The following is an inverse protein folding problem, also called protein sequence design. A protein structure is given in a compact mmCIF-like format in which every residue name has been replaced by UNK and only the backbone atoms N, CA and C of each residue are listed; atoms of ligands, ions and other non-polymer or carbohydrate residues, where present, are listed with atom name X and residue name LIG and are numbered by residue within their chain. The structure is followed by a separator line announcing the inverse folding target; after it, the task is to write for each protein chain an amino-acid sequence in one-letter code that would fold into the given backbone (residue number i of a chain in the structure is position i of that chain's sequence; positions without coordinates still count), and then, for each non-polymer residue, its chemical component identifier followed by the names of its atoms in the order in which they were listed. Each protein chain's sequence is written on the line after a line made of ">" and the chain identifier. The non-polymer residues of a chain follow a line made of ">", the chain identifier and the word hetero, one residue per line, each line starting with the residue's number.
data_IF_990314002138
#
_entry.id   IF_990314002138
#
_cell.length_a   1.000
_cell.length_b   1.000
_cell.length_c   1.000
_cell.angle_alpha   90.00
_cell.angle_beta   90.00
_cell.angle_gamma   90.00
#
_symmetry.space_group_name_H-M   'P 1'
#
loop_
_entity.id
_entity.type
_entity.pdbx_description
1 polymer ?
#
# COMPACT_ATOMS: atom_id res chain seq x y z
N UNK A 1 -37.19 9.15 9.19
CA UNK A 1 -36.94 10.33 9.94
C UNK A 1 -36.12 11.17 8.45
N UNK A 2 -36.42 12.48 8.89
CA UNK A 2 -35.26 13.23 7.95
C UNK A 2 -34.69 13.78 8.21
N UNK A 3 -33.45 13.66 7.75
CA UNK A 3 -32.22 14.13 8.36
C UNK A 3 -32.05 15.76 8.50
N UNK A 4 -31.76 16.45 9.82
CA UNK A 4 -31.54 18.19 9.99
C UNK A 4 -30.99 18.68 8.57
N UNK A 5 -31.21 19.13 7.82
CA UNK A 5 -30.88 20.06 6.73
C UNK A 5 -29.48 20.30 6.80
N UNK A 6 -28.51 20.29 6.43
CA UNK A 6 -27.14 21.10 6.78
C UNK A 6 -26.89 22.14 6.53
N UNK A 7 -26.37 23.17 6.98
CA UNK A 7 -26.23 24.63 7.17
C UNK A 7 -24.62 24.80 7.11
N UNK A 8 -24.37 23.47 7.22
CA UNK A 8 -22.45 24.46 6.86
C UNK A 8 -21.93 23.10 5.74
N UNK A 9 -20.72 23.63 5.30
CA UNK A 9 -19.88 22.33 4.52
C UNK A 9 -19.86 21.31 5.42
N UNK A 10 -19.10 21.50 6.93
CA UNK A 10 -18.62 20.47 7.93
C UNK A 10 -20.06 19.43 8.02
N UNK A 11 -21.20 20.28 8.47
CA UNK A 11 -22.36 19.50 8.58
C UNK A 11 -23.08 18.67 7.54
N UNK A 12 -22.55 18.88 5.95
CA UNK A 12 -22.91 18.28 4.93
C UNK A 12 -21.92 17.42 5.15
N UNK A 13 -20.53 17.35 5.16
CA UNK A 13 -19.50 16.31 5.01
C UNK A 13 -19.46 15.33 6.02
N UNK A 14 -20.36 15.62 7.26
CA UNK A 14 -20.75 14.79 8.66
C UNK A 14 -21.84 13.99 8.11
N UNK A 15 -22.61 14.57 7.58
CA UNK A 15 -24.01 13.56 7.47
C UNK A 15 -23.26 12.48 6.13
N UNK A 16 -22.96 12.84 5.17
CA UNK A 16 -22.48 12.25 4.14
C UNK A 16 -21.06 11.07 4.57
N UNK A 17 -20.49 11.31 5.26
CA UNK A 17 -19.46 10.34 6.07
C UNK A 17 -20.63 9.33 7.26
N UNK A 18 -21.74 9.67 7.46
CA UNK A 18 -22.16 8.92 8.13
C UNK A 18 -23.11 7.88 7.71
N UNK A 19 -23.31 8.17 6.18
CA UNK A 19 -23.97 7.97 5.63
C UNK A 19 -22.92 6.06 4.75
N UNK A 20 -21.59 6.78 4.75
CA UNK A 20 -20.91 5.95 4.08
C UNK A 20 -19.80 4.90 5.56
N UNK A 21 -20.32 4.68 6.27
CA UNK A 21 -19.88 3.89 7.98
C UNK A 21 -18.86 2.90 7.22
N UNK A 22 -20.13 1.64 6.43
CA UNK A 22 -19.35 0.63 5.95
C UNK A 22 -19.22 0.16 4.79
N UNK A 23 -18.44 1.33 4.02
CA UNK A 23 -18.14 1.44 2.68
C UNK A 23 -16.71 1.43 2.68
N UNK A 24 -15.96 1.04 2.00
CA UNK A 24 -14.17 1.14 1.61
C UNK A 24 -13.68 2.86 2.42
N UNK A 25 -12.54 2.72 3.10
CA UNK A 25 -12.09 3.92 3.13
C UNK A 25 -11.78 4.72 2.23
N UNK A 26 -11.33 3.87 1.64
CA UNK A 26 -10.85 4.54 -0.06
C UNK A 26 -12.12 5.50 -0.64
N UNK A 27 -13.14 4.85 -0.56
CA UNK A 27 -14.52 4.97 -1.34
C UNK A 27 -15.33 6.53 -0.13
N UNK A 28 -15.06 6.42 1.04
CA UNK A 28 -15.04 7.61 2.14
C UNK A 28 -14.45 9.07 1.92
N UNK A 29 -12.97 8.43 1.38
CA UNK A 29 -12.17 9.39 1.33
C UNK A 29 -12.60 9.94 -0.02
N UNK A 30 -12.98 9.26 -1.22
CA UNK A 30 -12.52 10.12 -2.06
C UNK A 30 -14.27 10.67 -2.34
N UNK A 31 -15.47 9.92 -1.84
CA UNK A 31 -16.61 11.08 -2.08
C UNK A 31 -16.48 12.45 -0.95
N UNK A 32 -16.08 12.29 -0.19
CA UNK A 32 -15.64 13.66 0.75
C UNK A 32 -15.23 14.73 0.23
N UNK A 33 -13.99 14.20 -0.64
CA UNK A 33 -12.76 14.97 -1.10
C UNK A 33 -14.09 15.61 -2.22
N UNK A 34 -14.57 15.03 -2.94
CA UNK A 34 -14.96 15.77 -4.19
C UNK A 34 -16.63 16.50 -3.50
N UNK A 35 -17.11 16.19 -2.45
CA UNK A 35 -18.14 16.57 -1.91
C UNK A 35 -17.43 18.24 -1.51
N UNK A 36 -16.39 18.17 -0.70
CA UNK A 36 -15.76 19.44 -0.38
C UNK A 36 -15.52 20.21 -1.49
N UNK A 37 -14.56 20.20 -2.53
CA UNK A 37 -14.06 20.60 -3.38
C UNK A 37 -15.32 21.49 -4.28
N UNK A 38 -16.25 20.63 -4.40
CA UNK A 38 -17.47 21.42 -5.03
C UNK A 38 -18.39 22.12 -4.18
N UNK A 39 -18.40 22.43 -3.20
CA UNK A 39 -19.40 22.94 -1.98
C UNK A 39 -18.44 24.28 -1.86
N UNK A 40 -17.07 24.11 -1.19
CA UNK A 40 -16.19 25.25 -1.48
C UNK A 40 -15.64 26.24 -3.22
N UNK A 41 -16.08 25.36 -3.93
CA UNK A 41 -16.06 26.30 -5.51
C UNK A 41 -17.31 26.98 -5.41
N UNK A 42 -18.43 26.66 -5.45
CA UNK A 42 -19.97 27.44 -5.32
C UNK A 42 -19.70 28.40 -4.13
N UNK A 43 -18.89 28.39 -2.99
CA UNK A 43 -19.06 29.62 -2.16
C UNK A 43 -17.90 30.01 -2.63
N UNK A 44 -16.81 30.12 -3.41
CA UNK A 44 -16.28 30.70 -3.77
C UNK A 44 -16.98 31.73 -5.18
N UNK A 45 -17.60 30.93 -5.61
CA UNK A 45 -17.93 31.56 -7.07
C UNK A 45 -19.56 32.77 -6.89
N UNK A 46 -19.84 32.41 -4.99
CA UNK A 46 -21.04 32.76 -4.59
C UNK A 46 -20.45 33.58 -3.51
N UNK A 47 -19.62 34.95 -3.27
CA UNK A 47 -18.88 35.42 -2.17
C UNK A 47 -20.07 36.22 -1.32
N UNK A 48 -21.64 36.29 -2.16
CA UNK A 48 -22.68 37.34 -1.22
C UNK A 48 -23.55 36.23 -0.82
N UNK A 49 -23.58 34.74 -0.90
CA UNK A 49 -24.37 33.77 -0.38
C UNK A 49 -23.54 33.77 1.32
N UNK A 50 -24.32 33.77 2.27
CA UNK A 50 -24.03 32.54 3.47
C UNK A 50 -24.03 31.13 2.88
N UNK A 51 -23.11 30.54 3.47
CA UNK A 51 -22.70 29.12 3.92
C UNK A 51 -24.00 28.04 3.49
N UNK A 52 -24.83 28.47 4.62
CA UNK A 52 -26.07 27.97 4.64
C UNK A 52 -26.19 28.15 3.38
N UNK A 53 -27.10 29.12 2.75
CA UNK A 53 -28.09 29.48 1.35
C UNK A 53 -26.72 28.12 0.57
N UNK A 54 -25.89 28.59 0.71
CA UNK A 54 -24.93 27.45 -0.48
C UNK A 54 -24.90 26.27 -0.57
N UNK A 55 -24.93 25.89 1.09
CA UNK A 55 -25.04 24.26 1.02
C UNK A 55 -26.65 23.58 0.76
N UNK A 56 -27.38 25.21 0.78
CA UNK A 56 -29.09 24.46 0.47
C UNK A 56 -29.09 24.57 -1.22
N UNK A 57 -28.54 25.49 -1.69
CA UNK A 57 -28.70 25.44 -3.14
C UNK A 57 -27.56 24.34 -3.48
N UNK A 58 -26.37 24.04 -3.34
CA UNK A 58 -25.81 22.48 -3.44
C UNK A 58 -26.46 21.46 -3.23
N UNK A 59 -26.91 21.21 -1.94
CA UNK A 59 -27.92 19.90 -1.41
C UNK A 59 -29.05 20.17 -2.94
N UNK A 60 -29.36 21.36 -3.13
CA UNK A 60 -30.77 21.08 -4.67
C UNK A 60 -30.00 20.40 -5.81
N UNK A 61 -29.12 20.69 -6.29
CA UNK A 61 -28.24 20.43 -7.31
C UNK A 61 -27.32 19.44 -7.59
N UNK A 62 -26.37 19.24 -6.69
CA UNK A 62 -25.54 18.63 -6.71
C UNK A 62 -26.12 16.74 -5.83
N UNK A 63 -27.29 17.31 -4.57
CA UNK A 63 -27.78 16.16 -4.02
C UNK A 63 -28.12 16.25 -2.70
N UNK A 64 -28.73 15.55 -2.12
CA UNK A 64 -28.74 15.39 -0.46
C UNK A 64 -27.51 14.54 -0.25
N UNK A 65 -27.22 14.46 1.12
CA UNK A 65 -25.82 13.77 1.59
C UNK A 65 -26.42 12.13 0.86
N UNK A 66 -27.36 11.80 1.78
CA UNK A 66 -27.99 10.61 1.36
C UNK A 66 -27.81 10.08 -0.06
N UNK A 67 -28.33 10.97 -0.79
CA UNK A 67 -28.53 10.63 -2.58
C UNK A 67 -26.80 10.77 -2.92
N UNK A 68 -25.97 11.29 -2.46
CA UNK A 68 -24.33 11.72 -2.77
C UNK A 68 -23.82 9.85 -2.65
N UNK A 69 -23.90 10.19 -1.30
CA UNK A 69 -23.47 8.35 -1.04
C UNK A 69 -23.97 7.28 -1.40
N UNK A 70 -25.14 7.36 -1.79
CA UNK A 70 -25.82 5.98 -2.75
C UNK A 70 -25.23 5.95 -4.12
N UNK A 71 -24.96 6.96 -4.53
CA UNK A 71 -24.38 6.74 -6.04
C UNK A 71 -22.83 6.79 -5.67
N UNK A 72 -22.22 6.83 -5.01
CA UNK A 72 -21.07 6.56 -4.77
C UNK A 72 -20.89 4.89 -4.46
N UNK A 73 -21.60 4.62 -3.65
CA UNK A 73 -21.70 2.83 -3.47
C UNK A 73 -22.44 2.57 -4.54
N UNK A 74 -23.15 2.24 -5.09
CA UNK A 74 -23.38 1.64 -6.44
C UNK A 74 -22.69 2.09 -7.65
N UNK A 75 -21.85 2.89 -7.27
CA UNK A 75 -20.86 3.35 -8.31
C UNK A 75 -19.58 2.34 -8.23
N UNK A 76 -19.26 2.44 -6.74
CA UNK A 76 -18.18 1.27 -6.63
C UNK A 76 -18.96 -0.37 -6.97
N UNK A 77 -20.11 -0.57 -6.45
CA UNK A 77 -20.15 -1.72 -6.96
C UNK A 77 -19.65 -1.86 -8.25
N UNK A 78 -20.52 -0.93 -9.13
CA UNK A 78 -20.39 -1.66 -11.31
C UNK A 78 -18.79 -1.52 -11.39
N UNK A 79 -18.55 -0.38 -10.34
CA UNK A 79 -16.75 -0.12 -10.89
C UNK A 79 -15.53 -1.90 -10.59
N UNK A 80 -16.37 -2.07 -9.00
CA UNK A 80 -15.50 -3.48 -8.69
C UNK A 80 -16.12 -4.48 -9.27
N UNK A 81 -16.94 -4.79 -9.76
CA UNK A 81 -17.56 -5.61 -10.96
C UNK A 81 -16.46 -5.98 -12.51
N UNK A 82 -16.62 -4.68 -12.99
CA UNK A 82 -15.83 -4.49 -13.83
C UNK A 82 -14.66 -4.59 -14.07
N UNK A 83 -13.91 -4.13 -12.45
CA UNK A 83 -12.28 -4.73 -12.26
C UNK A 83 -12.26 -5.75 -11.67
N UNK A 84 -13.08 -6.78 -11.54
CA UNK A 84 -12.69 -7.83 -10.81
C UNK A 84 -12.13 -8.68 -11.87
N UNK A 85 -11.10 -9.08 -11.81
CA UNK A 85 -10.10 -10.18 -12.92
C UNK A 85 -11.52 -11.17 -13.01
N UNK A 86 -11.63 -12.17 -14.42
CA UNK A 86 -12.09 -13.24 -14.33
C UNK A 86 -12.00 -14.18 -12.89
N UNK A 87 -12.83 -14.36 -12.56
CA UNK A 87 -12.40 -15.97 -12.28
C UNK A 87 -11.46 -17.16 -12.77
N UNK A 88 -10.50 -17.23 -11.94
CA UNK A 88 -9.15 -18.08 -12.37
C UNK A 88 -10.81 -19.64 -12.11
N UNK A 89 -10.70 -20.54 -13.63
CA UNK A 89 -11.09 -21.27 -14.05
C UNK A 89 -11.12 -22.28 -12.54
N UNK A 90 -12.32 -22.91 -12.14
CA UNK A 90 -12.08 -23.78 -11.27
C UNK A 90 -11.66 -25.24 -11.62
N UNK A 91 -10.51 -25.47 -11.10
CA UNK A 91 -10.06 -26.74 -11.47
C UNK A 91 -10.51 -27.75 -10.21
N UNK A 92 -11.43 -28.62 -10.77
CA UNK A 92 -12.32 -29.53 -10.11
C UNK A 92 -11.23 -30.92 -9.41
N UNK A 93 -10.34 -30.89 -10.25
CA UNK A 93 -9.16 -32.33 -9.69
C UNK A 93 -8.53 -32.34 -8.35
N UNK A 94 -8.47 -32.75 -7.93
CA UNK A 94 -7.09 -32.56 -6.63
C UNK A 94 -5.34 -32.14 -6.75
N UNK A 95 -5.25 -32.81 -7.87
CA UNK A 95 -3.90 -32.53 -8.50
C UNK A 95 -3.89 -30.63 -9.27
N UNK A 96 -5.00 -30.44 -9.99
CA UNK A 96 -5.35 -29.26 -10.44
C UNK A 96 -5.46 -28.09 -9.34
N UNK A 97 -5.72 -28.50 -8.44
CA UNK A 97 -5.86 -27.74 -7.40
C UNK A 97 -4.21 -27.27 -6.60
N UNK A 98 -3.40 -28.36 -5.80
CA UNK A 98 -2.42 -28.77 -5.48
C UNK A 98 -1.70 -28.10 -6.64
N UNK A 99 -1.26 -28.20 -7.98
CA UNK A 99 -0.84 -27.06 -8.67
C UNK A 99 -1.19 -25.91 -9.74
N UNK A 100 -2.12 -25.31 -8.99
CA UNK A 100 -2.94 -24.28 -8.95
C UNK A 100 -2.17 -23.25 -8.01
N UNK A 101 -1.91 -23.69 -7.40
CA UNK A 101 -0.68 -22.89 -5.99
C UNK A 101 0.40 -21.80 -6.58
N UNK A 102 1.13 -23.08 -7.19
CA UNK A 102 2.33 -22.81 -8.05
C UNK A 102 1.73 -22.27 -9.67
N UNK A 103 0.84 -22.09 -9.91
CA UNK A 103 0.54 -20.98 -10.95
C UNK A 103 -0.39 -19.70 -11.03
N UNK A 104 -0.36 -19.07 -9.58
CA UNK A 104 -1.05 -18.04 -9.08
C UNK A 104 -0.29 -16.95 -9.57
N UNK A 105 -0.22 -16.08 -10.66
CA UNK A 105 0.83 -15.11 -11.06
C UNK A 105 0.92 -14.15 -9.28
N UNK A 106 -0.13 -14.11 -8.81
CA UNK A 106 -0.08 -12.78 -7.37
C UNK A 106 0.97 -13.53 -6.32
N UNK A 107 0.65 -14.75 -6.34
CA UNK A 107 1.90 -15.34 -5.32
C UNK A 107 2.95 -14.76 -5.85
N UNK A 108 3.58 -15.41 -7.17
CA UNK A 108 5.34 -14.23 -7.38
C UNK A 108 5.19 -13.20 -7.38
N UNK A 109 4.52 -12.23 -7.52
CA UNK A 109 4.02 -10.83 -7.57
C UNK A 109 4.61 -10.38 -6.26
N UNK A 110 3.61 -11.25 -5.13
CA UNK A 110 4.05 -11.12 -3.94
C UNK A 110 5.39 -11.24 -3.30
N UNK A 111 6.16 -12.19 -3.99
CA UNK A 111 7.42 -12.88 -3.50
C UNK A 111 8.22 -11.82 -4.05
N UNK A 112 8.38 -11.76 -5.28
CA UNK A 112 9.18 -10.30 -5.94
C UNK A 112 8.86 -9.51 -4.94
N UNK A 113 8.09 -8.82 -4.92
CA UNK A 113 7.49 -7.44 -3.48
C UNK A 113 8.08 -7.73 -2.26
N UNK A 114 8.04 -8.94 -1.90
CA UNK A 114 9.20 -9.09 -0.56
C UNK A 114 10.89 -9.08 -0.63
N UNK A 115 10.96 -9.31 -1.95
CA UNK A 115 12.55 -9.40 -2.43
C UNK A 115 12.93 -7.88 -2.72
N UNK A 116 12.10 -7.25 -3.25
CA UNK A 116 12.37 -5.73 -3.83
C UNK A 116 12.40 -4.91 -2.43
N UNK A 117 11.42 -4.86 -1.59
CA UNK A 117 10.86 -4.35 0.00
C UNK A 117 12.20 -3.96 0.05
N UNK A 118 13.66 -4.78 0.56
CA UNK A 118 14.85 -4.63 0.78
C UNK A 118 15.20 -3.32 0.29
N UNK A 119 15.27 -3.44 -1.19
CA UNK A 119 15.78 -2.36 -1.82
C UNK A 119 15.47 -0.94 -2.21
N UNK A 120 13.81 -1.01 -2.01
CA UNK A 120 12.91 0.09 -1.77
C UNK A 120 13.40 0.41 -0.23
N UNK A 121 13.27 -0.07 1.17
CA UNK A 121 13.79 0.18 2.15
C UNK A 121 15.07 1.04 2.29
N UNK A 122 16.41 -0.05 1.69
CA UNK A 122 17.58 0.68 1.66
C UNK A 122 17.45 2.01 1.18
N UNK A 123 16.63 2.28 0.37
CA UNK A 123 16.65 3.75 -0.59
C UNK A 123 15.51 4.68 0.04
N UNK A 124 14.69 4.44 0.37
CA UNK A 124 13.69 5.51 1.32
C UNK A 124 13.96 5.62 2.94
N UNK A 125 14.97 4.54 3.73
CA UNK A 125 15.70 5.09 4.67
C UNK A 125 16.32 6.15 4.68
N UNK A 126 17.59 5.89 3.80
CA UNK A 126 18.40 6.63 3.69
C UNK A 126 18.32 8.31 3.13
N UNK A 127 17.64 8.14 2.17
CA UNK A 127 16.61 9.38 1.48
C UNK A 127 16.22 10.13 2.99
N UNK A 128 15.12 9.51 3.65
CA UNK A 128 14.34 10.11 4.76
C UNK A 128 15.28 10.18 6.22
N UNK A 129 16.56 9.74 6.07
CA UNK A 129 17.37 10.04 7.26
C UNK A 129 18.93 11.21 6.35
N UNK A 130 18.70 11.11 5.40
CA UNK A 130 20.12 12.01 5.16
C UNK A 130 18.97 13.87 4.86
N UNK A 131 17.81 13.32 4.44
CA UNK A 131 17.18 14.46 4.20
C UNK A 131 16.52 15.29 5.24
N UNK A 132 16.45 14.53 6.67
CA UNK A 132 16.06 15.23 7.72
C UNK A 132 17.22 15.80 8.20
N UNK A 133 18.38 14.95 8.56
CA UNK A 133 19.58 15.70 8.71
C UNK A 133 20.40 17.07 8.38
N UNK A 134 20.04 16.53 7.05
CA UNK A 134 20.09 17.75 5.67
C UNK A 134 19.21 18.97 6.32
N UNK A 135 18.06 18.94 6.50
CA UNK A 135 16.79 20.09 6.91
C UNK A 135 17.41 20.65 8.05
N UNK A 136 17.48 19.57 9.49
CA UNK A 136 18.09 20.45 10.34
C UNK A 136 19.05 21.02 10.34
N UNK A 137 20.18 20.41 10.00
CA UNK A 137 21.30 21.58 9.43
C UNK A 137 21.23 22.79 8.91
N UNK A 138 20.59 22.82 7.78
CA UNK A 138 20.70 23.97 6.89
C UNK A 138 19.38 24.72 7.22
N UNK A 139 18.67 24.60 8.68
CA UNK A 139 17.69 25.06 9.03
C UNK A 139 18.34 26.57 9.53
N UNK A 140 19.20 26.70 10.18
CA UNK A 140 20.31 27.39 10.67
C UNK A 140 20.42 28.74 9.06
N UNK A 141 20.55 27.77 8.09
CA UNK A 141 20.80 29.38 7.23
C UNK A 141 19.64 29.30 6.03
N UNK A 142 19.23 30.35 5.29
CA UNK A 142 18.24 30.82 5.04
C UNK A 142 18.19 30.16 4.13
N UNK A 143 18.78 29.46 3.29
CA UNK A 143 18.49 27.93 2.42
C UNK A 143 17.66 26.88 3.09
N UNK A 144 17.91 26.83 4.15
CA UNK A 144 17.22 25.50 4.78
C UNK A 144 15.60 25.44 4.50
N UNK A 145 14.94 26.60 4.49
CA UNK A 145 13.52 26.56 4.00
C UNK A 145 12.94 26.28 2.69
N UNK A 146 13.68 26.20 2.02
CA UNK A 146 13.78 25.72 0.64
C UNK A 146 13.61 24.50 0.48
N UNK A 147 14.94 24.18 0.84
CA UNK A 147 15.85 22.71 1.21
C UNK A 147 14.63 21.42 1.72
N UNK A 148 13.81 22.10 2.92
CA UNK A 148 12.71 21.45 3.30
C UNK A 148 11.93 20.99 2.83
N UNK A 149 11.25 22.03 1.56
CA UNK A 149 10.30 22.28 0.92
C UNK A 149 10.12 21.39 0.12
N UNK A 150 11.19 21.28 -0.65
CA UNK A 150 12.26 20.04 -1.41
C UNK A 150 12.16 19.21 -1.38
N UNK A 151 12.47 18.58 -0.24
CA UNK A 151 12.75 17.27 0.70
C UNK A 151 11.25 16.59 0.91
N UNK A 152 10.74 17.50 1.48
CA UNK A 152 8.92 17.28 1.42
C UNK A 152 8.11 16.63 0.50
N UNK A 153 8.50 17.60 -0.68
CA UNK A 153 7.89 17.01 -2.36
C UNK A 153 8.41 15.54 -2.30
N UNK A 154 10.11 15.68 -2.14
CA UNK A 154 10.61 14.14 -2.80
C UNK A 154 9.64 13.10 -2.13
N UNK A 155 9.70 13.46 -0.43
CA UNK A 155 9.32 12.79 -0.01
C UNK A 155 7.07 11.66 0.00
N UNK A 156 7.03 12.50 -0.37
CA UNK A 156 5.35 12.77 -1.18
C UNK A 156 5.94 11.97 -2.55
N UNK A 157 6.06 12.24 -3.35
CA UNK A 157 6.58 11.17 -4.55
C UNK A 157 6.93 10.39 -4.48
N UNK A 158 7.97 9.48 -3.63
CA UNK A 158 8.43 8.39 -3.20
C UNK A 158 7.10 7.22 -2.31
N UNK A 159 6.31 8.30 -1.42
CA UNK A 159 5.16 7.56 -0.97
C UNK A 159 3.78 7.05 -2.17
N UNK A 160 3.83 7.61 -3.08
CA UNK A 160 2.89 7.56 -4.67
C UNK A 160 3.57 6.58 -4.89
N UNK A 161 4.91 6.22 -5.56
CA UNK A 161 5.51 5.35 -5.73
C UNK A 161 5.49 4.27 -5.28
N UNK A 162 5.65 3.84 -3.66
CA UNK A 162 5.29 2.81 -2.78
C UNK A 162 3.98 2.49 -2.53
N UNK A 163 3.12 3.74 -3.26
CA UNK A 163 1.69 2.96 -3.14
C UNK A 163 1.36 2.56 -4.93
N UNK A 164 1.78 2.45 -5.40
CA UNK A 164 1.83 2.57 -6.83
C UNK A 164 2.23 0.63 -6.87
N UNK A 165 3.45 0.69 -6.34
CA UNK A 165 4.07 -0.70 -6.28
C UNK A 165 3.29 -1.49 -5.51
N UNK A 166 2.63 -1.05 -3.82
CA UNK A 166 1.65 -2.25 -3.38
C UNK A 166 0.63 -2.67 -3.99
N UNK A 167 -0.07 -1.60 -4.72
CA UNK A 167 -1.37 -1.80 -5.56
C UNK A 167 -1.36 -2.55 -6.89
N UNK A 168 -0.08 -2.56 -7.44
CA UNK A 168 0.36 -3.13 -8.88
C UNK A 168 0.43 -4.97 -8.26
N UNK A 169 1.74 -4.90 -7.07
CA UNK A 169 2.18 -6.08 -6.96
C UNK A 169 1.11 -7.10 -6.12
N UNK A 170 -0.04 -6.66 -5.25
CA UNK A 170 -0.18 -7.13 -4.66
C UNK A 170 -2.08 -6.79 -4.41
N UNK A 171 -2.05 -5.78 -5.46
CA UNK A 171 -3.67 -5.62 -6.08
C UNK A 171 -4.63 -5.13 -5.05
N UNK A 172 -3.88 -4.54 -3.77
CA UNK A 172 -5.02 -4.15 -2.91
C UNK A 172 -4.69 -2.19 -3.63
N UNK A 173 -6.40 -1.54 -3.35
CA UNK A 173 -6.57 -0.80 -3.92
C UNK A 173 -5.96 0.79 -3.00
N UNK A 174 -5.58 1.45 -3.29
CA UNK A 174 -4.96 2.55 -2.81
C UNK A 174 -5.97 3.91 -3.23
N UNK A 175 -6.10 4.81 -1.84
CA UNK A 175 -7.19 5.75 -2.11
C UNK A 175 -6.72 6.60 -3.41
N UNK A 176 -6.96 7.38 -4.13
CA UNK A 176 -6.61 7.99 -5.03
C UNK A 176 -6.23 9.13 -4.65
N UNK A 177 -7.04 10.08 -4.37
CA UNK A 177 -7.41 11.76 -4.04
C UNK A 177 -6.25 11.49 -2.95
N UNK A 178 -5.65 12.72 -2.45
CA UNK A 178 -5.34 13.53 -0.94
C UNK A 178 -6.09 14.12 -0.33
N UNK A 179 -5.84 13.80 1.30
CA UNK A 179 -7.27 14.38 1.66
C UNK A 179 -6.55 16.01 1.69
N UNK A 180 -7.51 16.61 1.60
CA UNK A 180 -8.04 18.01 1.02
C UNK A 180 -6.82 18.61 2.30
N UNK A 181 -5.86 19.52 1.59
CA UNK A 181 -5.43 20.62 2.61
C UNK A 181 -6.10 21.80 3.06
N UNK A 182 -6.35 21.95 3.94
CA UNK A 182 -7.26 23.22 4.46
C UNK A 182 -6.41 24.54 3.89
N UNK A 183 -5.60 24.61 3.20
CA UNK A 183 -4.77 26.15 2.83
C UNK A 183 -4.89 26.23 1.47
N UNK A 184 -6.14 26.01 0.16
CA UNK A 184 -6.45 27.02 -0.30
C UNK A 184 -7.05 28.64 -0.01
N UNK A 185 -5.98 29.64 -0.41
CA UNK A 185 -6.23 30.96 -0.23
C UNK A 185 -5.13 30.77 0.84
N UNK A 186 -4.80 30.56 1.81
CA UNK A 186 -3.44 30.66 2.89
C UNK A 186 -2.75 31.39 2.74
N UNK A 187 -1.87 32.39 3.18
CA UNK A 187 -0.33 33.20 3.02
C UNK A 187 0.28 31.87 2.89
N UNK A 188 1.67 31.78 1.96
CA UNK A 188 2.53 30.96 1.58
C UNK A 188 3.56 30.67 2.90
N UNK A 189 3.54 31.09 3.77
CA UNK A 189 4.07 31.08 5.19
C UNK A 189 3.15 30.46 6.01
N UNK A 190 1.89 30.83 6.13
CA UNK A 190 1.03 29.76 7.21
C UNK A 190 0.86 28.30 6.02
N UNK A 191 0.70 28.49 5.05
CA UNK A 191 0.93 27.09 4.31
C UNK A 191 1.76 26.33 4.67
N UNK A 192 3.12 26.56 4.81
CA UNK A 192 4.69 26.17 5.03
C UNK A 192 4.42 25.46 6.82
N UNK A 193 3.79 26.53 7.84
CA UNK A 193 3.75 26.43 9.00
C UNK A 193 2.88 24.96 9.19
N UNK A 194 2.09 24.70 8.29
CA UNK A 194 0.93 23.81 8.52
C UNK A 194 1.85 22.72 7.73
N UNK A 195 2.43 22.56 6.86
CA UNK A 195 2.88 21.55 6.61
C UNK A 195 4.32 20.79 7.85
N UNK A 196 4.54 21.76 8.46
CA UNK A 196 5.16 20.98 9.60
C UNK A 196 4.53 20.57 10.64
N UNK A 197 3.46 21.25 10.76
CA UNK A 197 2.43 20.71 12.30
C UNK A 197 1.41 19.14 11.74
N UNK A 198 1.65 19.14 10.49
CA UNK A 198 0.64 17.94 9.80
C UNK A 198 1.21 16.56 10.38
N UNK A 199 0.36 15.85 10.92
CA UNK A 199 0.65 14.36 11.65
C UNK A 199 1.04 13.60 10.29
N UNK A 200 0.46 13.86 8.89
CA UNK A 200 0.89 12.74 7.69
C UNK A 200 2.34 13.07 7.35
N UNK A 201 2.92 14.10 7.44
CA UNK A 201 4.18 14.51 7.37
C UNK A 201 5.23 13.67 7.65
N UNK A 202 4.99 13.25 9.26
CA UNK A 202 5.33 12.68 10.22
C UNK A 202 5.35 11.45 10.53
N UNK A 203 3.63 10.63 9.83
CA UNK A 203 3.52 9.28 9.75
C UNK A 203 4.20 8.47 8.43
N UNK A 204 4.34 9.44 7.29
CA UNK A 204 4.61 9.32 6.05
C UNK A 204 6.43 8.92 6.18
N UNK A 205 6.79 10.10 6.97
CA UNK A 205 8.79 10.30 7.31
C UNK A 205 8.60 8.99 7.73
N UNK A 206 8.40 8.48 9.56
CA UNK A 206 8.08 7.28 10.15
C UNK A 206 8.16 5.64 9.32
N UNK A 207 6.89 6.12 8.72
CA UNK A 207 6.75 4.79 7.39
C UNK A 207 8.43 4.78 6.62
N UNK A 208 8.62 5.78 5.75
CA UNK A 208 10.09 5.45 5.34
C UNK A 208 11.33 4.63 6.02
N UNK A 209 11.45 5.41 7.13
CA UNK A 209 12.19 4.91 8.11
C UNK A 209 11.93 3.38 8.61
N UNK A 210 10.72 2.57 8.55
CA UNK A 210 10.15 1.73 9.37
C UNK A 210 10.11 0.85 8.05
N UNK A 211 10.47 1.33 6.78
CA UNK A 211 10.52 0.15 5.52
C UNK A 211 11.50 -0.37 5.54
N UNK A 212 12.93 0.06 6.20
CA UNK A 212 13.96 -1.04 5.98
C UNK A 212 14.08 -1.87 7.26
N UNK A 213 13.47 -2.09 8.39
CA UNK A 213 13.46 -2.49 9.10
C UNK A 213 11.80 -4.31 8.26
N UNK A 214 11.15 -3.67 7.94
CA UNK A 214 10.48 -4.21 7.48
C UNK A 214 10.80 -4.73 5.97
N UNK A 215 11.49 -3.88 5.38
CA UNK A 215 12.25 -4.56 4.05
C UNK A 215 13.21 -5.63 4.64
N UNK A 216 13.83 -5.67 5.30
CA UNK A 216 14.71 -6.93 5.66
C UNK A 216 13.87 -8.23 6.24
N UNK A 217 12.90 -8.05 7.46
CA UNK A 217 12.28 -9.39 7.55
C UNK A 217 11.50 -9.78 6.37
N UNK A 218 10.88 -9.27 5.49
CA UNK A 218 10.14 -9.55 4.19
C UNK A 218 11.23 -10.18 3.20
N UNK A 219 12.61 -9.48 2.93
CA UNK A 219 13.64 -10.29 2.55
C UNK A 219 14.05 -11.64 3.03
N UNK A 220 14.30 -11.43 4.41
CA UNK A 220 14.72 -12.70 5.31
C UNK A 220 14.18 -14.12 4.78
N UNK A 221 12.34 -13.36 5.25
CA UNK A 221 11.19 -14.76 5.21
C UNK A 221 11.57 -15.57 3.73
N UNK A 222 11.28 -14.32 3.07
CA UNK A 222 11.12 -14.68 1.15
C UNK A 222 11.98 -15.54 0.57
N UNK A 223 13.71 -15.03 1.09
CA UNK A 223 14.53 -15.97 0.32
C UNK A 223 14.73 -17.51 1.41
N UNK A 224 14.41 -17.42 3.10
CA UNK A 224 14.59 -18.76 3.65
C UNK A 224 13.62 -19.13 3.22
N UNK A 225 12.45 -19.24 3.15
CA UNK A 225 11.23 -19.60 2.54
C UNK A 225 11.17 -20.95 1.39
N UNK A 226 11.45 -19.49 0.65
CA UNK A 226 12.21 -20.13 -1.16
C UNK A 226 13.13 -20.98 -0.84
N UNK A 227 14.43 -20.67 -0.12
CA UNK A 227 15.49 -21.82 0.16
C UNK A 227 15.21 -22.73 0.73
N UNK A 228 14.96 -22.97 1.61
CA UNK A 228 13.69 -24.64 2.01
C UNK A 228 13.27 -25.30 1.30
N UNK A 229 11.81 -24.39 0.63
CA UNK A 229 11.02 -25.15 -0.45
C UNK A 229 11.92 -25.56 -1.68
N UNK A 230 13.26 -24.94 -2.41
CA UNK A 230 13.56 -25.49 -3.50
C UNK A 230 14.70 -26.49 -3.02
N UNK A 231 15.08 -26.55 -1.88
CA UNK A 231 16.03 -28.03 -1.30
C UNK A 231 15.29 -28.95 -1.28
N UNK A 232 13.77 -29.07 -0.21
CA UNK A 232 13.24 -30.07 -0.41
C UNK A 232 12.75 -30.81 -1.92
N UNK A 233 12.42 -29.97 -2.82
CA UNK A 233 12.14 -29.75 -4.07
C UNK A 233 13.02 -30.74 -5.04
N UNK A 234 14.48 -30.27 -4.75
CA UNK A 234 15.59 -30.37 -5.43
C UNK A 234 16.05 -32.06 -4.72
N UNK A 235 16.30 -32.20 -3.52
CA UNK A 235 16.91 -33.27 -2.85
C UNK A 235 16.57 -34.40 -3.43
N UNK A 236 14.89 -35.16 -3.90
CA UNK A 236 15.03 -36.14 -4.89
C UNK A 236 15.18 -36.30 -5.41
N UNK A 237 15.61 -35.28 -6.35
CA UNK A 237 15.66 -35.53 -7.64
C UNK A 237 17.17 -35.26 -7.74
N UNK A 238 17.87 -34.53 -7.20
CA UNK A 238 19.45 -34.75 -6.89
C UNK A 238 19.37 -35.93 -6.32
N UNK A 239 19.25 -36.77 -5.42
CA UNK A 239 19.67 -38.02 -5.26
C UNK A 239 19.17 -39.55 -5.95
N UNK A 240 18.36 -39.01 -7.15
CA UNK A 240 17.81 -40.03 -8.05
C UNK A 240 18.80 -39.77 -9.22
N UNK A 241 19.60 -38.59 -9.41
CA UNK A 241 20.20 -38.40 -10.21
C UNK A 241 22.20 -39.10 -10.22
N UNK A 242 22.00 -38.71 -8.26
CA UNK A 242 23.30 -39.56 -7.99
C UNK A 242 22.82 -41.02 -8.27
N UNK A 243 21.81 -41.95 -7.97
CA UNK A 243 21.64 -43.12 -7.81
C UNK A 243 21.82 -43.69 -9.30
N UNK A 244 21.47 -43.00 -10.50
CA UNK A 244 21.71 -43.34 -11.93
C UNK A 244 23.02 -42.98 -11.95
N UNK A 245 24.49 -42.76 -11.72
CA UNK A 245 25.37 -42.74 -12.00
C UNK A 245 25.61 -41.03 -12.62
N UNK A 246 24.79 -40.61 -13.14
CA UNK A 246 24.78 -38.84 -13.55
C UNK A 246 25.77 -37.98 -12.51
N UNK A 247 25.11 -38.17 -11.27
CA UNK A 247 26.30 -37.28 -10.65
C UNK A 247 27.20 -37.89 -9.51
N UNK A 248 28.82 -37.81 -10.04
CA UNK A 248 29.45 -38.24 -8.79
C UNK A 248 29.95 -37.40 -7.65
N UNK A 249 29.21 -37.35 -6.58
CA UNK A 249 29.98 -36.36 -5.54
C UNK A 249 31.29 -37.09 -4.58
N UNK A 250 32.21 -36.97 -4.87
CA UNK A 250 33.48 -37.24 -4.31
C UNK A 250 32.96 -36.27 -3.36
N UNK A 251 32.44 -37.30 -1.88
CA UNK A 251 32.85 -36.70 -0.66
C UNK A 251 32.29 -37.60 0.10
N UNK A 252 33.26 -38.04 1.08
CA UNK A 252 33.25 -38.81 2.41
C UNK A 252 32.20 -38.63 3.30
N UNK A 253 30.56 -38.50 2.92
CA UNK A 253 29.57 -38.30 3.46
C UNK A 253 28.86 -39.38 4.50
N UNK A 254 29.79 -39.78 5.62
CA UNK A 254 29.41 -41.06 6.59
C UNK A 254 27.53 -40.31 7.04
N UNK A 255 26.94 -40.55 6.33
CA UNK A 255 25.82 -40.34 7.05
C UNK A 255 25.68 -41.16 8.20
N UNK A 256 25.66 -41.09 9.27
CA UNK A 256 25.43 -41.98 10.28
C UNK A 256 23.44 -42.79 9.88
N UNK A 257 23.93 -43.90 9.26
CA UNK A 257 22.65 -44.85 8.71
C UNK A 257 21.45 -45.26 10.16
N UNK A 258 21.48 -44.66 10.97
CA UNK A 258 20.88 -45.63 11.83
C UNK A 258 19.72 -44.62 12.17
N UNK A 259 19.42 -43.06 12.05
CA UNK A 259 18.45 -41.84 12.71
C UNK A 259 16.83 -41.86 12.00
N UNK A 260 17.08 -41.98 10.63
CA UNK A 260 16.10 -41.51 9.70
C UNK A 260 16.68 -42.58 8.47
N UNK A 261 15.40 -42.60 7.65
CA UNK A 261 15.26 -43.58 6.17
C UNK A 261 16.06 -42.77 5.32
N UNK A 262 16.97 -43.10 4.37
CA UNK A 262 17.84 -42.17 3.20
C UNK A 262 17.49 -41.29 2.39
N UNK A 263 15.78 -41.78 2.32
CA UNK A 263 15.07 -41.05 1.65
C UNK A 263 14.64 -39.60 2.68
N UNK A 264 14.39 -39.47 3.35
CA UNK A 264 14.23 -38.15 4.79
C UNK A 264 15.36 -37.87 5.57
N UNK A 265 16.64 -38.29 4.75
CA UNK A 265 17.96 -37.82 6.12
C UNK A 265 18.52 -37.31 4.78
N UNK A 266 18.30 -37.27 3.39
CA UNK A 266 19.44 -36.88 2.39
C UNK A 266 18.61 -35.12 2.02
N UNK A 267 17.36 -35.04 2.01
CA UNK A 267 16.71 -33.66 1.83
C UNK A 267 17.14 -32.70 3.21
N UNK A 268 17.41 -33.59 4.32
CA UNK A 268 17.47 -32.68 5.79
C UNK A 268 19.03 -32.28 5.63
N UNK A 269 19.53 -32.97 5.30
CA UNK A 269 21.39 -32.76 5.53
C UNK A 269 21.46 -31.71 4.30
N UNK A 270 21.00 -31.13 3.64
CA UNK A 270 21.23 -30.76 2.24
C UNK A 270 20.86 -29.06 2.52
N UNK A 271 19.72 -29.53 3.89
CA UNK A 271 19.08 -28.22 4.25
C UNK A 271 20.03 -27.43 5.35
N UNK A 272 20.47 -28.30 6.24
CA UNK A 272 21.31 -28.21 7.22
C UNK A 272 22.86 -27.58 7.16
N UNK A 273 23.20 -27.80 5.41
CA UNK A 273 24.45 -27.62 5.42
C UNK A 273 25.66 -28.60 5.32
N UNK A 274 25.24 -29.89 5.65
CA UNK A 274 26.16 -31.06 5.85
C UNK A 274 26.22 -31.51 4.85
#
# INVERSE_FOLDING_TARGET
>A
MNAPTPNSIRSYLQALRLHLVDADPAVVQDALYDAEEYLRGELAENPQLSEADVVSKVARSYGAPEEVAQIYLEGEIKIERALRPPPAPRRNSLLGRYFAVGADPRAYAGLFYMLLALATGIVYFTIAVAGVSLSMGLSILIIGLPFVILFLSVVRVLSLVEGRIVEVMLGVRMPRRPLYNSGRGQPLLTRIGALFTDARTWTTLLYLVLMLPLGVIYFTVAVSMTAIGAGMTLAPVFYSLWLLGVVSVEHDVTIASGVLPPWLGAPLSFVIGV
#
